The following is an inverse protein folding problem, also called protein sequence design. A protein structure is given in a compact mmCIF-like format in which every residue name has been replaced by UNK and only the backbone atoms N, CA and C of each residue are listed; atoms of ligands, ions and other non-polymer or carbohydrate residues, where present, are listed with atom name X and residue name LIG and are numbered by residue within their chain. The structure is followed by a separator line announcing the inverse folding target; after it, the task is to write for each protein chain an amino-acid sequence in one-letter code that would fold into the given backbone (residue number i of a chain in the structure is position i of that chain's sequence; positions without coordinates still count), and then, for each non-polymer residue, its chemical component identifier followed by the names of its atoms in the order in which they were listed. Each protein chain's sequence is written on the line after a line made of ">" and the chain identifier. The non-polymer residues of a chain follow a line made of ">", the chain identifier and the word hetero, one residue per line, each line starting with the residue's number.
data_IF_239471034499
#
_entry.id   IF_239471034499
#
_cell.length_a   1.000
_cell.length_b   1.000
_cell.length_c   1.000
_cell.angle_alpha   90.00
_cell.angle_beta   90.00
_cell.angle_gamma   90.00
#
_symmetry.space_group_name_H-M   'P 1'
#
loop_
_entity.id
_entity.type
_entity.pdbx_description
1 polymer ?
#
# COMPACT_ATOMS: atom_id res chain seq x y z
N UNK A 1 4.55 -10.75 67.80
CA UNK A 1 3.51 -11.39 66.95
C UNK A 1 2.33 -10.65 66.80
N UNK A 2 2.58 -9.48 66.06
CA UNK A 2 1.01 -8.55 65.78
C UNK A 2 0.74 -9.25 64.61
N UNK A 3 -1.09 -9.90 64.73
CA UNK A 3 -1.78 -9.84 63.97
C UNK A 3 -2.16 -8.84 63.12
N UNK A 4 -1.98 -8.76 62.24
CA UNK A 4 -2.82 -7.73 60.62
C UNK A 4 -3.54 -8.15 60.63
N UNK A 5 -4.78 -7.03 60.81
CA UNK A 5 -5.80 -7.16 60.18
C UNK A 5 -6.30 -7.39 58.34
N UNK A 6 -7.10 -8.31 58.73
CA UNK A 6 -7.77 -8.52 56.95
C UNK A 6 -8.52 -7.95 56.51
N UNK A 7 -8.01 -6.70 55.63
CA UNK A 7 -9.23 -5.88 55.46
C UNK A 7 -10.01 -6.73 53.74
N UNK A 8 -11.06 -6.73 53.69
CA UNK A 8 -11.67 -8.14 52.61
C UNK A 8 -11.88 -6.95 50.99
N UNK A 9 -10.82 -7.44 50.31
CA UNK A 9 -11.04 -7.10 49.01
C UNK A 9 -12.44 -7.35 48.58
N UNK A 10 -13.24 -6.18 48.46
CA UNK A 10 -14.46 -6.04 47.62
C UNK A 10 -14.44 -7.04 46.35
N UNK A 11 -14.99 -8.05 45.86
CA UNK A 11 -14.87 -9.16 45.14
C UNK A 11 -15.93 -8.44 43.27
N UNK A 12 -14.89 -7.27 42.91
CA UNK A 12 -15.75 -7.42 41.64
C UNK A 12 -14.85 -8.74 40.79
N UNK A 13 -16.34 -9.44 40.49
CA UNK A 13 -16.30 -10.25 39.41
C UNK A 13 -15.05 -9.92 38.03
N UNK A 14 -14.11 -10.73 38.25
CA UNK A 14 -13.31 -10.20 36.44
C UNK A 14 -14.51 -10.19 35.59
N UNK A 15 -15.62 -10.77 35.42
CA UNK A 15 -16.23 -10.89 34.31
C UNK A 15 -17.14 -9.71 33.95
N UNK A 16 -16.92 -8.13 34.41
CA UNK A 16 -17.84 -7.07 34.41
C UNK A 16 -16.88 -5.82 33.72
N UNK A 17 -15.81 -6.44 32.98
CA UNK A 17 -15.25 -5.19 32.29
C UNK A 17 -16.03 -5.42 31.01
N UNK A 18 -16.83 -4.47 30.16
CA UNK A 18 -16.67 -4.36 29.21
C UNK A 18 -15.72 -4.57 28.07
N UNK A 19 -15.63 -5.29 27.25
CA UNK A 19 -14.47 -6.00 26.44
C UNK A 19 -14.25 -4.89 26.17
N UNK A 20 -15.37 -4.02 25.60
CA UNK A 20 -14.99 -2.25 24.57
C UNK A 20 -15.35 -1.37 25.63
N UNK A 21 -14.64 -0.05 25.68
CA UNK A 21 -15.37 0.90 26.28
C UNK A 21 -15.91 2.02 25.17
N UNK A 22 -17.27 1.96 24.93
CA UNK A 22 -18.04 3.04 23.93
C UNK A 22 -17.39 4.07 23.59
N UNK A 23 -17.38 5.15 24.69
CA UNK A 23 -16.80 6.38 24.13
C UNK A 23 -15.28 6.24 23.59
N UNK A 24 -14.41 5.02 24.12
CA UNK A 24 -13.12 4.92 23.49
C UNK A 24 -13.56 4.54 21.85
N UNK A 25 -14.20 3.65 21.75
CA UNK A 25 -14.91 3.37 20.51
C UNK A 25 -15.70 4.58 19.78
N UNK A 26 -16.42 5.26 20.20
CA UNK A 26 -17.10 6.49 19.36
C UNK A 26 -16.00 7.08 18.89
N UNK A 27 -15.09 7.39 19.66
CA UNK A 27 -14.05 8.61 19.37
C UNK A 27 -12.89 8.26 18.45
N UNK A 28 -12.35 6.80 18.25
CA UNK A 28 -11.75 5.75 17.34
C UNK A 28 -12.62 6.14 15.95
N UNK A 29 -14.05 5.61 15.57
CA UNK A 29 -14.87 6.04 14.66
C UNK A 29 -14.34 7.67 14.39
N UNK A 30 -14.83 8.52 15.21
CA UNK A 30 -14.81 9.64 14.75
C UNK A 30 -13.37 9.91 13.87
N UNK A 31 -12.48 9.44 14.67
CA UNK A 31 -10.87 10.12 14.07
C UNK A 31 -10.77 9.13 12.95
N UNK A 32 -11.15 8.11 12.60
CA UNK A 32 -11.10 7.46 11.25
C UNK A 32 -11.91 7.81 10.08
N UNK A 33 -13.41 8.58 10.60
CA UNK A 33 -14.18 9.02 9.65
C UNK A 33 -13.45 10.31 9.12
N UNK A 34 -12.96 11.29 9.68
CA UNK A 34 -12.15 12.55 9.91
C UNK A 34 -11.26 12.35 8.64
N UNK A 35 -9.89 11.70 9.27
CA UNK A 35 -8.76 10.79 8.07
C UNK A 35 -8.98 10.41 6.78
N UNK A 36 -10.17 9.53 6.93
CA UNK A 36 -10.75 8.77 5.39
C UNK A 36 -11.47 9.71 4.85
N UNK A 37 -12.47 10.85 5.48
CA UNK A 37 -12.52 12.45 4.75
C UNK A 37 -11.36 13.17 3.84
N UNK A 38 -10.71 13.52 4.71
CA UNK A 38 -9.49 14.46 4.88
C UNK A 38 -9.02 13.95 3.36
N UNK A 39 -8.35 12.53 3.82
CA UNK A 39 -7.47 11.83 2.53
C UNK A 39 -8.70 11.62 0.98
N UNK A 40 -9.91 11.41 1.29
CA UNK A 40 -10.96 11.20 0.03
C UNK A 40 -10.81 12.84 -0.95
N UNK A 41 -11.15 13.57 0.08
CA UNK A 41 -11.33 14.75 -0.10
C UNK A 41 -10.03 15.55 -1.08
N UNK A 42 -8.75 15.21 -0.61
CA UNK A 42 -7.53 15.78 -1.82
C UNK A 42 -7.51 14.50 -2.69
N UNK A 43 -7.74 13.51 -2.82
CA UNK A 43 -8.33 12.76 -4.08
C UNK A 43 -9.10 13.46 -4.86
N UNK A 44 -10.21 13.83 -4.15
CA UNK A 44 -11.37 14.30 -5.45
C UNK A 44 -10.50 15.81 -6.22
N UNK A 45 -10.53 16.70 -5.49
CA UNK A 45 -9.76 17.77 -6.04
C UNK A 45 -8.25 17.28 -6.71
N UNK A 46 -7.86 16.73 -6.33
CA UNK A 46 -6.81 15.68 -7.34
C UNK A 46 -7.13 15.68 -8.72
N UNK A 47 -8.48 15.32 -8.82
CA UNK A 47 -9.23 14.58 -10.14
C UNK A 47 -9.03 13.38 -9.74
N UNK A 48 -7.56 12.49 -9.08
CA UNK A 48 -7.56 10.89 -8.65
C UNK A 48 -9.05 9.92 -8.68
N UNK A 49 -10.03 10.74 -8.07
CA UNK A 49 -11.25 9.39 -7.74
C UNK A 49 -12.61 10.84 -8.00
N UNK A 50 -13.27 10.39 -8.38
CA UNK A 50 -14.66 10.73 -8.33
C UNK A 50 -16.14 10.81 -7.19
N UNK A 51 -16.97 11.20 -7.18
CA UNK A 51 -17.47 10.95 -5.93
C UNK A 51 -17.91 9.99 -5.11
N UNK A 52 -17.77 9.03 -6.83
CA UNK A 52 -18.18 7.18 -6.00
C UNK A 52 -16.62 6.67 -5.45
N UNK A 53 -16.05 6.74 -5.48
CA UNK A 53 -14.35 6.63 -5.39
C UNK A 53 -14.27 5.63 -6.65
N UNK A 54 -14.29 5.97 -7.79
CA UNK A 54 -13.86 5.57 -8.71
C UNK A 54 -12.41 6.12 -8.63
N UNK A 55 -11.61 5.73 -9.51
CA UNK A 55 -10.15 6.12 -10.06
C UNK A 55 -10.43 6.31 -11.37
N UNK A 56 -10.14 7.63 -11.47
CA UNK A 56 -9.71 8.50 -12.71
C UNK A 56 -8.34 8.18 -13.75
N UNK A 57 -8.22 6.78 -14.03
CA UNK A 57 -7.28 6.01 -14.62
C UNK A 57 -6.94 7.27 -16.18
N UNK A 58 -8.17 7.83 -17.01
CA UNK A 58 -7.66 8.50 -18.41
C UNK A 58 -6.76 9.73 -17.50
N UNK A 59 -7.15 10.34 -16.11
CA UNK A 59 -6.62 11.57 -16.03
C UNK A 59 -5.42 11.09 -15.50
N UNK A 60 -5.01 10.02 -15.17
CA UNK A 60 -3.94 9.74 -14.51
C UNK A 60 -2.85 9.24 -15.08
N UNK A 61 -3.65 8.44 -16.28
CA UNK A 61 -2.37 8.34 -17.90
C UNK A 61 -2.35 9.59 -18.31
N UNK A 62 -2.84 10.66 -18.27
CA UNK A 62 -2.73 12.28 -19.18
C UNK A 62 -1.67 12.68 -18.24
N UNK A 63 -1.79 12.80 -16.82
CA UNK A 63 -0.55 12.92 -15.75
C UNK A 63 0.31 12.68 -16.25
N UNK A 64 0.53 11.43 -16.23
CA UNK A 64 1.79 10.75 -16.02
C UNK A 64 2.65 10.75 -17.49
N UNK A 65 1.95 10.79 -18.22
CA UNK A 65 2.68 11.57 -20.11
C UNK A 65 3.15 13.19 -19.87
N UNK A 66 2.32 13.66 -19.20
CA UNK A 66 2.77 15.53 -19.03
C UNK A 66 4.36 15.11 -18.08
N UNK A 67 4.74 14.01 -17.30
CA UNK A 67 5.98 14.38 -16.43
C UNK A 67 6.95 14.64 -17.16
N UNK A 68 8.18 15.27 -16.85
CA UNK A 68 9.41 15.59 -17.62
C UNK A 68 10.48 14.61 -17.12
N UNK A 69 10.36 13.06 -17.97
CA UNK A 69 10.99 11.66 -17.40
C UNK A 69 10.99 11.16 -19.07
N UNK A 70 12.12 10.17 -18.55
CA UNK A 70 12.62 9.37 -20.18
C UNK A 70 11.30 8.49 -20.43
N UNK A 71 11.23 8.10 -21.78
CA UNK A 71 9.99 7.78 -22.41
C UNK A 71 9.95 6.13 -22.01
N UNK A 72 11.40 5.51 -21.49
CA UNK A 72 11.15 3.63 -20.88
C UNK A 72 10.00 4.36 -19.27
N UNK A 73 10.49 5.16 -19.16
CA UNK A 73 10.01 5.79 -17.59
C UNK A 73 8.54 6.17 -17.64
N UNK A 74 8.07 6.68 -18.63
CA UNK A 74 6.57 6.66 -18.80
C UNK A 74 6.20 5.78 -19.15
N UNK A 75 6.51 5.01 -19.86
CA UNK A 75 6.07 3.67 -20.90
C UNK A 75 5.32 2.64 -19.29
N UNK A 76 6.69 3.03 -18.37
CA UNK A 76 6.72 2.09 -17.49
C UNK A 76 5.32 2.58 -16.23
N UNK A 77 5.57 3.55 -16.13
CA UNK A 77 4.41 4.62 -15.09
C UNK A 77 2.81 4.70 -16.17
N UNK A 78 2.77 4.24 -17.09
CA UNK A 78 1.44 4.33 -17.52
C UNK A 78 0.95 2.52 -17.32
N UNK A 79 1.95 1.76 -17.73
CA UNK A 79 1.71 0.00 -18.03
C UNK A 79 0.88 -0.13 -15.78
N UNK A 80 1.94 0.72 -15.01
CA UNK A 80 1.37 0.98 -13.68
C UNK A 80 -0.36 1.20 -13.31
N UNK A 81 -0.48 1.96 -14.00
CA UNK A 81 -1.77 2.51 -13.91
C UNK A 81 -3.07 1.48 -14.21
N UNK A 82 -2.75 0.79 -15.75
CA UNK A 82 -3.54 -0.15 -16.06
C UNK A 82 -3.50 -1.57 -15.07
N UNK A 83 -2.37 -1.79 -15.15
CA UNK A 83 -2.36 -3.27 -14.02
C UNK A 83 -2.92 -2.67 -12.95
N UNK A 84 -2.89 -1.77 -12.05
CA UNK A 84 -3.40 -1.91 -10.82
C UNK A 84 -4.66 -1.27 -11.01
N UNK A 85 -5.34 -0.79 -12.10
CA UNK A 85 -7.03 -0.82 -12.43
C UNK A 85 -7.92 -2.36 -12.40
N UNK A 86 -6.95 -3.34 -13.48
CA UNK A 86 -7.15 -4.11 -13.71
C UNK A 86 -7.10 -5.22 -12.55
N UNK A 87 -5.96 -5.00 -11.43
CA UNK A 87 -6.03 -6.03 -10.50
C UNK A 87 -7.22 -5.02 -9.14
N UNK A 88 -7.92 -4.13 -9.14
CA UNK A 88 -8.53 -4.18 -8.44
C UNK A 88 -10.43 -4.25 -8.94
N UNK A 89 -10.27 -4.47 -10.49
CA UNK A 89 -11.43 -4.81 -10.95
C UNK A 89 -11.94 -6.35 -10.75
N UNK A 90 -10.87 -7.30 -10.30
CA UNK A 90 -10.83 -8.74 -10.40
C UNK A 90 -10.85 -9.09 -8.75
N UNK A 91 -11.01 -8.21 -7.73
CA UNK A 91 -11.11 -8.79 -6.19
C UNK A 91 -12.20 -8.60 -5.81
N UNK A 92 -12.29 -9.45 -5.43
CA UNK A 92 -13.68 -9.90 -4.80
C UNK A 92 -13.90 -9.52 -3.36
N UNK A 93 -15.29 -8.71 -3.65
CA UNK A 93 -15.31 -7.27 -2.56
C UNK A 93 -16.71 -7.73 -1.76
N UNK A 94 -17.66 -8.29 -2.59
CA UNK A 94 -19.09 -8.68 -1.94
C UNK A 94 -19.13 -9.69 -0.53
N UNK A 95 -18.03 -10.33 -0.44
CA UNK A 95 -17.83 -11.37 0.80
C UNK A 95 -16.60 -11.02 1.52
N UNK A 96 -16.64 -9.68 1.79
CA UNK A 96 -15.19 -9.49 3.04
C UNK A 96 -15.98 -9.05 4.10
N UNK A 97 -15.96 -9.81 5.34
CA UNK A 97 -16.32 -9.62 6.90
C UNK A 97 -15.70 -8.23 7.03
N UNK A 98 -15.06 -7.53 6.55
CA UNK A 98 -14.59 -5.96 6.45
C UNK A 98 -15.14 -5.09 6.87
N UNK A 99 -15.20 -4.11 8.34
CA UNK A 99 -16.13 -3.23 8.57
C UNK A 99 -16.00 -1.93 7.31
N UNK A 100 -15.20 -1.89 6.50
CA UNK A 100 -14.71 -0.85 5.37
C UNK A 100 -15.51 -0.98 4.41
N UNK A 101 -16.19 -0.26 3.99
CA UNK A 101 -16.91 0.45 2.60
C UNK A 101 -16.38 -0.64 1.09
N UNK A 102 -16.94 -1.16 0.69
CA UNK A 102 -15.88 -1.96 -0.67
C UNK A 102 -15.55 -1.33 -1.22
N UNK A 103 -16.19 0.13 -1.74
CA UNK A 103 -15.54 1.36 -2.77
C UNK A 103 -14.63 1.88 -2.09
N UNK A 104 -14.23 1.65 -0.69
CA UNK A 104 -13.14 2.21 -0.12
C UNK A 104 -12.18 1.22 -0.20
N UNK A 105 -12.54 0.14 -0.20
CA UNK A 105 -11.37 -1.35 -0.26
C UNK A 105 -10.53 -0.77 -1.38
N UNK A 106 -12.13 -0.80 -2.55
CA UNK A 106 -11.17 -1.26 -3.94
C UNK A 106 -9.73 0.36 -4.20
N UNK A 107 -10.62 1.60 -3.63
CA UNK A 107 -9.66 2.73 -3.40
C UNK A 107 -8.30 2.01 -2.47
N UNK A 108 -8.48 1.61 -1.99
CA UNK A 108 -7.54 1.45 -1.03
C UNK A 108 -6.38 0.10 -1.60
N UNK A 109 -6.72 -0.67 -2.20
CA UNK A 109 -5.97 -1.63 -3.08
C UNK A 109 -5.62 -0.99 -4.02
N UNK A 110 -5.93 -0.39 -5.03
CA UNK A 110 -5.39 1.01 -5.72
C UNK A 110 -4.33 1.20 -5.91
N UNK A 111 -4.63 2.41 -4.83
CA UNK A 111 -3.68 2.87 -4.07
C UNK A 111 -2.10 2.23 -3.49
N UNK A 112 -2.57 1.21 -2.90
CA UNK A 112 -1.27 0.49 -2.30
C UNK A 112 -0.46 -0.33 -3.90
N UNK A 113 -1.65 -0.39 -4.46
CA UNK A 113 -0.54 -1.19 -6.15
C UNK A 113 0.28 -0.46 -7.06
N UNK A 114 -0.64 0.57 -6.78
CA UNK A 114 0.00 1.93 -7.42
C UNK A 114 1.26 2.53 -6.70
N UNK A 115 1.13 2.40 -5.65
CA UNK A 115 2.37 3.24 -4.88
C UNK A 115 3.79 2.33 -4.91
N UNK A 116 3.32 1.16 -4.94
CA UNK A 116 4.68 0.06 -5.27
C UNK A 116 5.10 -0.24 -6.37
N UNK A 117 4.19 -0.03 -8.02
CA UNK A 117 4.75 -0.50 -9.26
C UNK A 117 5.27 0.84 -9.41
N UNK A 118 4.84 2.22 -9.31
CA UNK A 118 5.61 3.45 -8.90
C UNK A 118 7.03 3.31 -8.57
N UNK A 119 7.22 2.49 -7.21
CA UNK A 119 8.66 2.36 -7.08
C UNK A 119 9.54 1.48 -7.74
N UNK A 120 8.76 0.34 -8.44
CA UNK A 120 9.23 -0.45 -9.37
C UNK A 120 9.92 0.27 -10.39
N UNK A 121 8.77 0.75 -10.79
CA UNK A 121 9.08 1.69 -11.98
C UNK A 121 10.74 3.06 -11.98
N UNK A 122 10.57 3.22 -10.95
CA UNK A 122 11.67 4.39 -10.61
C UNK A 122 12.84 3.36 -10.90
N UNK A 123 12.67 2.34 -9.66
CA UNK A 123 14.12 1.15 -9.53
C UNK A 123 14.54 0.90 -10.49
N UNK A 124 13.71 0.32 -11.19
CA UNK A 124 13.53 -0.26 -12.72
C UNK A 124 14.60 1.05 -13.85
N UNK A 125 14.31 2.26 -14.07
CA UNK A 125 14.49 3.58 -14.57
C UNK A 125 16.09 3.78 -14.05
N UNK A 126 16.48 4.01 -12.51
CA UNK A 126 17.68 3.99 -12.41
C UNK A 126 18.26 2.96 -12.80
N UNK A 127 18.12 1.45 -12.68
CA UNK A 127 18.94 0.06 -13.27
C UNK A 127 19.57 0.38 -14.33
N UNK A 128 18.17 0.63 -15.28
CA UNK A 128 18.67 1.27 -16.71
C UNK A 128 19.65 2.43 -16.40
N UNK A 129 20.03 3.31 -15.69
CA UNK A 129 21.30 4.23 -15.91
C UNK A 129 21.96 3.72 -15.60
N UNK A 130 22.20 3.12 -14.08
CA UNK A 130 23.46 2.92 -14.17
C UNK A 130 23.95 1.17 -14.26
N UNK A 131 23.37 0.55 -14.90
CA UNK A 131 23.59 -1.02 -15.17
C UNK A 131 25.05 -1.36 -15.37
N UNK A 132 25.72 -0.71 -15.84
CA UNK A 132 27.60 -0.44 -15.86
C UNK A 132 28.06 -0.66 -14.66
N UNK A 133 27.35 -0.24 -13.61
CA UNK A 133 28.31 -0.17 -11.97
C UNK A 133 27.46 -1.62 -11.46
N UNK A 134 26.98 -2.59 -11.91
CA UNK A 134 26.54 -3.61 -11.52
C UNK A 134 27.31 -5.29 -12.15
N UNK A 135 27.76 -5.78 -11.18
CA UNK A 135 28.12 -7.04 -11.42
C UNK A 135 27.43 -8.21 -12.03
N UNK A 136 26.97 -8.37 -13.40
CA UNK A 136 25.93 -8.77 -13.95
C UNK A 136 26.82 -9.99 -14.74
N UNK A 137 28.12 -10.52 -13.96
CA UNK A 137 28.58 -12.07 -14.46
C UNK A 137 27.70 -13.21 -14.06
N UNK A 138 26.97 -12.74 -13.10
CA UNK A 138 25.79 -14.27 -13.00
C UNK A 138 24.73 -14.56 -13.64
N UNK A 139 24.51 -13.44 -14.73
CA UNK A 139 22.69 -13.98 -15.61
C UNK A 139 24.00 -14.23 -16.90
N UNK A 140 22.73 -14.51 -17.66
CA UNK A 140 23.22 -15.44 -19.04
C UNK A 140 23.46 -14.52 -20.14
N UNK A 141 24.64 -14.61 -20.76
CA UNK A 141 24.99 -13.69 -21.76
C UNK A 141 24.21 -13.33 -22.65
N UNK A 142 22.90 -14.31 -23.29
CA UNK A 142 22.30 -13.96 -24.32
C UNK A 142 21.13 -13.01 -24.49
N UNK A 143 20.40 -13.06 -22.81
CA UNK A 143 19.90 -12.33 -21.90
C UNK A 143 19.97 -10.16 -22.58
N UNK A 144 18.59 -10.40 -22.83
CA UNK A 144 18.36 -8.59 -23.23
C UNK A 144 19.02 -8.00 -22.03
N UNK A 145 19.13 -6.71 -22.64
CA UNK A 145 19.79 -5.22 -21.57
C UNK A 145 18.13 -5.71 -20.42
N UNK A 146 17.18 -5.26 -21.15
CA UNK A 146 15.91 -5.23 -20.06
C UNK A 146 15.04 -6.40 -19.76
N UNK A 147 16.04 -7.46 -19.96
CA UNK A 147 15.73 -8.92 -18.96
C UNK A 147 16.73 -9.08 -17.82
N UNK A 148 18.12 -8.28 -18.15
CA UNK A 148 19.46 -8.53 -17.04
C UNK A 148 18.44 -7.53 -15.90
N UNK A 149 17.95 -6.22 -16.39
CA UNK A 149 17.28 -5.13 -15.56
C UNK A 149 16.14 -5.86 -14.89
N UNK A 150 15.36 -6.42 -15.47
CA UNK A 150 14.47 -7.20 -14.27
C UNK A 150 14.72 -8.45 -13.79
N UNK A 151 15.84 -9.37 -14.31
CA UNK A 151 16.22 -10.03 -13.19
C UNK A 151 17.33 -9.22 -12.26
N UNK A 152 18.01 -8.16 -12.42
CA UNK A 152 18.16 -7.52 -10.81
C UNK A 152 17.64 -7.07 -9.95
N UNK A 153 16.36 -6.12 -10.50
CA UNK A 153 15.64 -5.83 -9.93
C UNK A 153 14.76 -6.53 -9.08
N UNK A 154 14.72 -7.88 -9.31
CA UNK A 154 13.71 -9.30 -9.05
C UNK A 154 15.09 -9.75 -7.71
N UNK A 155 16.18 -9.50 -8.09
CA UNK A 155 17.16 -9.80 -7.19
C UNK A 155 17.40 -8.82 -5.98
N UNK A 156 16.94 -7.64 -6.15
CA UNK A 156 17.28 -6.95 -4.80
C UNK A 156 15.63 -6.52 -4.24
N UNK A 157 15.13 -6.72 -4.81
CA UNK A 157 13.41 -6.94 -4.51
C UNK A 157 13.05 -8.11 -3.50
N UNK A 158 13.98 -9.00 -3.84
CA UNK A 158 13.99 -10.18 -3.17
C UNK A 158 14.92 -10.22 -1.50
N UNK A 159 15.99 -9.65 -1.79
CA UNK A 159 16.51 -8.85 -0.98
C UNK A 159 16.78 -8.50 0.35
N UNK A 160 15.25 -7.22 0.01
CA UNK A 160 14.78 -6.80 0.68
C UNK A 160 13.70 -7.35 1.42
N UNK A 161 13.45 -8.77 0.91
CA UNK A 161 11.97 -9.19 2.10
C UNK A 161 12.56 -9.98 2.88
N UNK A 162 14.34 -10.59 2.99
CA UNK A 162 15.51 -10.73 3.51
C UNK A 162 15.93 -10.01 4.84
N UNK A 163 15.55 -9.38 5.54
CA UNK A 163 15.14 -8.20 6.51
C UNK A 163 14.51 -9.17 7.52
N UNK A 164 14.87 -10.51 7.87
CA UNK A 164 14.33 -11.44 8.18
C UNK A 164 15.19 -12.31 9.08
N UNK A 165 15.42 -11.55 10.66
CA UNK A 165 16.23 -11.25 11.99
C UNK A 165 17.86 -11.57 11.72
N UNK A 166 18.95 -10.56 11.72
CA UNK A 166 19.81 -10.10 12.16
C UNK A 166 20.17 -10.89 13.44
N UNK A 167 20.09 -11.96 14.39
CA UNK A 167 20.82 -12.58 15.60
C UNK A 167 22.43 -11.97 15.22
#
# INVERSE_FOLDING_TARGET
>A
MPYEYYRPYNGKSLNQMPIVDFDSLKSMTEKVKAKVSNFTCVLRKLEVIDSNYNVNTAKLVQQTLSYPVSHSLKHDLVKRIEHCNQMVNCMPIENTESPVPGTLQKLLAYLGCEKKLRLLACMKEDLRRNIGDYDLSGFPFQASENERINKLLFVLWGAESSDFELQ
#
